data_IF_917928564213
#
_entry.id   IF_917928564213
#
_cell.length_a   1.000
_cell.length_b   1.000
_cell.length_c   1.000
_cell.angle_alpha   90.00
_cell.angle_beta   90.00
_cell.angle_gamma   90.00
#
_symmetry.space_group_name_H-M   'P 1'
#
loop_
_entity.id
_entity.type
_entity.pdbx_description
1 polymer ?
#
# COMPACT_ATOMS: atom_id res chain seq x y z
N UNK A 1 20.77 0.19 8.61
CA UNK A 1 20.20 1.64 8.29
C UNK A 1 20.60 3.13 8.70
N UNK A 2 21.66 3.16 8.43
CA UNK A 2 22.73 3.95 8.69
C UNK A 2 23.12 5.41 7.70
N UNK A 3 21.96 5.26 6.69
CA UNK A 3 22.10 6.85 5.48
C UNK A 3 21.35 8.09 5.84
N UNK A 4 22.46 9.14 5.70
CA UNK A 4 21.91 10.61 5.79
C UNK A 4 20.13 10.51 5.11
N UNK A 5 20.14 9.70 3.93
CA UNK A 5 19.03 9.75 3.20
C UNK A 5 18.18 9.33 3.96
N UNK A 6 16.79 9.89 4.19
CA UNK A 6 15.39 9.55 3.92
C UNK A 6 14.89 8.53 3.25
N UNK A 7 13.89 7.24 3.95
CA UNK A 7 13.72 6.27 3.52
C UNK A 7 12.21 6.32 3.45
N UNK A 8 11.73 5.97 1.98
CA UNK A 8 10.12 5.60 1.99
C UNK A 8 10.10 3.69 1.42
N UNK A 9 9.14 3.09 2.06
CA UNK A 9 8.92 1.76 1.44
C UNK A 9 7.57 1.54 1.14
N UNK A 10 7.37 1.20 0.08
CA UNK A 10 5.85 1.14 -0.32
C UNK A 10 5.74 -0.42 -0.37
N UNK A 11 5.22 -1.22 0.50
CA UNK A 11 5.63 -2.42 0.42
C UNK A 11 3.75 -3.03 0.62
N UNK A 12 3.75 -3.58 -0.89
CA UNK A 12 2.47 -4.03 -1.11
C UNK A 12 2.28 -5.88 -1.17
N UNK A 13 3.28 -6.31 -0.04
CA UNK A 13 3.43 -7.87 -0.40
C UNK A 13 2.52 -8.35 0.51
N UNK A 14 1.41 -9.51 0.15
CA UNK A 14 0.71 -10.21 0.76
C UNK A 14 1.76 -11.41 1.27
N UNK A 15 2.69 -11.69 0.47
CA UNK A 15 3.54 -12.97 1.28
C UNK A 15 5.35 -12.67 0.78
N UNK A 16 5.95 -12.73 1.97
CA UNK A 16 7.36 -12.49 1.97
C UNK A 16 7.42 -11.60 3.51
N UNK A 17 8.70 -11.30 3.83
CA UNK A 17 9.48 -10.81 5.12
C UNK A 17 9.33 -9.56 5.02
N UNK A 18 8.78 -8.70 5.76
CA UNK A 18 8.31 -6.99 5.59
C UNK A 18 9.44 -6.52 6.88
N UNK A 19 10.10 -5.35 6.34
CA UNK A 19 10.92 -4.72 7.26
C UNK A 19 10.42 -4.83 8.99
N UNK A 20 11.30 -5.43 9.97
CA UNK A 20 11.02 -5.81 10.87
C UNK A 20 10.82 -4.19 11.46
N UNK A 21 9.51 -3.81 12.52
CA UNK A 21 8.62 -3.14 13.26
C UNK A 21 9.13 -3.24 14.65
N UNK A 22 9.79 -1.88 15.35
CA UNK A 22 9.78 -2.10 16.92
C UNK A 22 8.57 -1.60 17.74
N UNK A 23 7.70 -2.31 18.09
CA UNK A 23 6.41 -1.44 19.14
C UNK A 23 5.24 -1.96 18.75
N UNK A 24 5.29 -2.99 18.48
CA UNK A 24 3.74 -4.30 18.12
C UNK A 24 2.86 -3.51 16.85
N UNK A 25 3.52 -2.94 15.73
CA UNK A 25 2.84 -2.35 14.96
C UNK A 25 1.36 -2.94 14.65
N UNK A 26 0.71 -1.86 14.07
CA UNK A 26 -0.96 -2.96 13.99
C UNK A 26 -0.56 -4.10 12.60
N UNK A 27 -1.41 -5.70 12.52
CA UNK A 27 -1.63 -6.14 12.00
C UNK A 27 -2.04 -5.49 10.66
N UNK A 28 -1.18 -5.74 9.52
CA UNK A 28 -2.26 -5.18 8.19
C UNK A 28 -1.10 -6.29 7.43
N UNK A 29 -1.73 -6.27 5.92
CA UNK A 29 -0.98 -6.61 4.96
C UNK A 29 -0.33 -6.19 3.92
N UNK A 30 -0.70 -4.26 3.82
CA UNK A 30 -0.27 -3.49 3.31
C UNK A 30 0.45 -2.36 4.20
N UNK A 31 1.45 -1.63 3.44
CA UNK A 31 2.01 -1.01 4.42
C UNK A 31 2.80 0.42 4.04
N UNK A 32 2.81 1.28 3.85
CA UNK A 32 3.56 2.41 3.73
C UNK A 32 4.67 2.80 4.73
N UNK A 33 6.41 2.87 4.97
CA UNK A 33 6.78 2.99 6.29
C UNK A 33 7.56 4.39 5.75
N UNK A 34 7.75 5.75 6.46
CA UNK A 34 8.61 6.47 6.16
C UNK A 34 8.90 7.69 7.31
N UNK A 35 10.26 6.74 6.87
CA UNK A 35 11.85 6.73 8.21
C UNK A 35 12.87 8.21 7.73
N UNK A 36 12.52 9.28 8.37
CA UNK A 36 13.02 10.53 8.04
C UNK A 36 14.66 10.65 8.90
N UNK A 37 15.97 10.51 8.29
CA UNK A 37 16.90 10.16 8.33
C UNK A 37 17.09 10.83 9.74
N UNK A 38 16.54 12.27 10.09
CA UNK A 38 16.40 12.92 11.45
C UNK A 38 16.15 13.00 12.40
N UNK A 39 14.89 11.29 12.15
CA UNK A 39 13.78 11.20 13.17
C UNK A 39 14.39 10.15 13.75
N UNK A 40 15.89 9.04 12.94
CA UNK A 40 15.48 7.84 13.55
C UNK A 40 16.06 7.26 14.74
N UNK A 41 15.82 6.31 15.20
CA UNK A 41 15.21 5.54 15.16
C UNK A 41 13.72 4.88 14.71
N UNK A 42 13.41 6.26 14.37
CA UNK A 42 11.75 6.72 14.59
C UNK A 42 11.18 6.41 13.33
N UNK A 43 9.93 6.02 12.74
CA UNK A 43 9.29 6.07 11.62
C UNK A 43 7.77 5.98 11.50
N UNK A 44 6.96 6.76 10.46
CA UNK A 44 5.91 7.10 10.38
C UNK A 44 5.26 5.26 9.32
N UNK A 45 4.45 4.70 10.06
CA UNK A 45 3.85 3.92 9.49
C UNK A 45 2.66 3.76 9.09
N UNK A 46 2.08 4.12 7.96
CA UNK A 46 0.60 4.21 7.16
C UNK A 46 -0.33 2.52 6.51
N UNK A 47 -0.34 1.82 7.69
CA UNK A 47 -0.88 0.58 7.42
C UNK A 47 -2.88 0.59 7.27
N UNK A 48 -2.78 -0.49 6.01
CA UNK A 48 -3.91 -0.38 5.15
C UNK A 48 -4.37 -1.82 4.83
N UNK A 49 -5.38 -2.60 4.19
CA UNK A 49 -5.82 -3.74 3.91
C UNK A 49 -6.90 -3.36 2.48
N UNK A 50 -6.87 -4.50 2.16
CA UNK A 50 -7.54 -4.45 0.79
C UNK A 50 -8.76 -3.78 0.38
N UNK A 51 -9.71 -3.80 1.39
CA UNK A 51 -10.99 -3.12 1.61
C UNK A 51 -10.60 -1.37 1.55
N UNK A 52 -9.34 -1.02 1.92
CA UNK A 52 -9.10 -0.08 2.77
C UNK A 52 -8.03 0.77 1.22
N UNK A 53 -8.98 2.23 1.16
CA UNK A 53 -8.23 3.00 -0.02
C UNK A 53 -6.65 3.37 0.69
N UNK A 54 -5.76 3.39 -0.36
CA UNK A 54 -3.97 3.60 -0.22
C UNK A 54 -4.01 5.06 0.38
N UNK A 55 -3.34 5.15 1.83
CA UNK A 55 -3.44 5.91 2.73
C UNK A 55 -2.48 7.45 2.08
N UNK A 56 -2.73 8.21 2.31
CA UNK A 56 -2.09 9.40 1.31
C UNK A 56 -0.82 9.66 2.68
N UNK A 57 0.78 10.02 1.86
CA UNK A 57 1.57 10.27 3.01
C UNK A 57 2.59 11.54 2.51
N UNK A 58 3.27 12.21 3.56
CA UNK A 58 4.18 12.95 3.05
C UNK A 58 5.80 12.53 2.44
N UNK A 59 5.73 13.20 1.36
CA UNK A 59 7.32 13.04 1.29
C UNK A 59 8.27 13.49 1.95
N UNK A 60 9.55 13.13 2.50
CA UNK A 60 10.07 13.72 3.08
C UNK A 60 11.85 14.28 2.02
N UNK A 61 11.70 15.59 2.48
CA UNK A 61 12.40 16.59 1.52
C UNK A 61 13.45 17.10 2.77
N UNK A 62 14.19 17.77 2.09
CA UNK A 62 15.65 18.41 2.81
C UNK A 62 14.67 19.41 4.33
N UNK A 63 15.22 19.58 5.30
CA UNK A 63 14.87 20.32 6.33
C UNK A 63 14.24 21.95 5.71
N UNK A 64 13.21 22.44 6.39
CA UNK A 64 13.12 23.56 5.89
C UNK A 64 11.98 23.18 4.34
N UNK A 65 12.17 22.28 3.47
CA UNK A 65 11.23 22.49 2.57
C UNK A 65 9.56 21.87 2.41
N UNK A 66 8.51 22.21 1.87
CA UNK A 66 7.67 21.92 2.19
C UNK A 66 7.33 20.60 1.56
N UNK A 67 7.41 19.48 2.41
CA UNK A 67 6.81 18.15 1.99
C UNK A 67 5.46 17.73 1.28
N UNK A 68 5.73 17.55 0.09
CA UNK A 68 4.58 17.24 -0.95
C UNK A 68 3.43 16.01 -0.12
N UNK A 69 2.04 15.79 -0.57
CA UNK A 69 1.47 14.77 -0.33
C UNK A 69 1.74 14.28 -1.31
N UNK A 70 1.71 12.59 -1.17
CA UNK A 70 1.88 11.78 -2.06
C UNK A 70 0.40 10.86 -2.30
N UNK A 71 -0.39 10.94 -3.10
CA UNK A 71 -1.25 10.16 -3.41
C UNK A 71 -1.23 9.15 -4.27
N UNK A 72 -0.58 7.95 -3.66
CA UNK A 72 -0.96 7.18 -4.23
C UNK A 72 -1.55 5.95 -4.79
N UNK A 73 -2.86 6.49 -4.26
CA UNK A 73 -4.11 5.53 -4.66
C UNK A 73 -4.66 5.98 -6.13
N UNK A 74 -4.50 7.91 -6.72
CA UNK A 74 -4.64 7.86 -7.62
C UNK A 74 -3.80 7.87 -8.82
N UNK A 75 -2.40 7.89 -8.49
CA UNK A 75 -1.39 7.26 -9.23
C UNK A 75 -1.86 5.83 -9.75
N UNK A 76 -2.25 5.09 -8.51
CA UNK A 76 -2.14 3.39 -9.11
C UNK A 76 -3.46 3.35 -9.76
N UNK A 77 -4.59 3.81 -9.70
CA UNK A 77 -6.16 4.39 -10.35
C UNK A 77 -5.23 4.70 -12.05
N UNK A 78 -4.61 5.49 -11.93
CA UNK A 78 -4.45 6.23 -13.05
C UNK A 78 -3.30 5.66 -14.16
N UNK A 79 -2.42 4.77 -13.75
CA UNK A 79 -1.44 3.55 -14.01
C UNK A 79 -2.91 2.55 -15.01
N UNK A 80 -3.67 1.94 -13.72
CA UNK A 80 -5.02 1.10 -14.33
C UNK A 80 -5.44 1.27 -15.05
N UNK A 81 -6.14 2.52 -15.39
CA UNK A 81 -7.05 3.12 -16.45
C UNK A 81 -6.62 3.16 -17.71
N UNK A 82 -4.77 3.87 -17.60
CA UNK A 82 -4.21 3.88 -18.94
C UNK A 82 -3.65 2.87 -19.73
N UNK A 83 -3.17 1.79 -18.72
CA UNK A 83 -2.67 0.53 -19.42
C UNK A 83 -3.81 -0.34 -19.52
N UNK A 84 -5.52 -0.06 -19.50
CA UNK A 84 -6.14 -0.59 -19.42
C UNK A 84 -6.54 -2.19 -18.73
N UNK A 85 -5.68 -2.61 -17.87
CA UNK A 85 -6.05 -3.80 -17.33
C UNK A 85 -7.01 -4.30 -16.54
N UNK A 86 -8.29 -3.63 -17.12
CA UNK A 86 -9.57 -4.91 -16.81
C UNK A 86 -9.04 -5.43 -18.49
N UNK A 87 -8.72 -5.21 -19.59
CA UNK A 87 -8.50 -6.30 -20.35
C UNK A 87 -7.99 -7.51 -20.31
N UNK A 88 -6.82 -7.23 -19.69
CA UNK A 88 -5.75 -8.43 -19.36
C UNK A 88 -6.42 -8.97 -18.03
N UNK A 89 -6.81 -8.54 -17.00
CA UNK A 89 -7.40 -9.58 -15.39
C UNK A 89 -7.95 -10.27 -15.78
N UNK A 90 -8.48 -11.54 -15.71
CA UNK A 90 -8.96 -12.43 -15.52
C UNK A 90 -10.16 -12.09 -13.94
N UNK A 91 -10.80 -11.48 -13.54
CA UNK A 91 -11.71 -11.34 -12.77
C UNK A 91 -12.21 -12.91 -12.31
N UNK A 92 -12.68 -13.69 -13.28
CA UNK A 92 -13.23 -14.97 -12.65
C UNK A 92 -11.82 -15.84 -11.99
N UNK A 93 -10.98 -15.25 -11.86
CA UNK A 93 -10.08 -16.70 -11.55
C UNK A 93 -9.80 -15.89 -9.62
N UNK A 94 -9.43 -16.94 -9.23
CA UNK A 94 -8.98 -16.74 -7.87
C UNK A 94 -7.48 -16.21 -7.92
N UNK A 95 -7.67 -15.38 -6.52
CA UNK A 95 -6.45 -14.55 -6.83
C UNK A 95 -4.79 -15.09 -5.70
N UNK A 96 -4.15 -15.02 -6.32
CA UNK A 96 -2.58 -15.92 -5.82
C UNK A 96 -2.01 -14.56 -5.44
N UNK A 97 -1.51 -14.56 -3.87
CA UNK A 97 -1.52 -15.43 -2.93
C UNK A 97 -3.57 -15.98 -2.55
N UNK A 98 -4.34 -16.58 -2.05
CA UNK A 98 -5.52 -16.72 -1.62
C UNK A 98 -5.50 -15.85 -0.67
N UNK A 99 -6.60 -15.05 -0.42
CA UNK A 99 -7.27 -14.25 0.31
C UNK A 99 -7.81 -14.59 1.63
N UNK A 100 -8.06 -13.55 2.98
CA UNK A 100 -8.91 -14.35 3.50
C UNK A 100 -10.21 -14.40 3.82
N UNK A 101 -10.81 -15.17 4.47
CA UNK A 101 -12.61 -15.78 4.27
C UNK A 101 -12.63 -14.52 3.94
N UNK A 102 -12.58 -13.27 4.92
CA UNK A 102 -13.73 -11.95 5.10
C UNK A 102 -13.29 -11.28 3.50
N UNK A 103 -11.85 -10.73 3.16
CA UNK A 103 -11.37 -10.51 2.28
C UNK A 103 -12.05 -10.88 1.12
N UNK A 104 -11.76 -12.10 0.95
CA UNK A 104 -12.80 -12.64 -0.46
C UNK A 104 -13.73 -12.75 -0.77
N UNK A 105 -14.88 -12.29 0.37
CA UNK A 105 -16.34 -12.48 0.61
C UNK A 105 -16.20 -10.71 -0.01
N UNK A 106 -15.17 -10.00 0.60
CA UNK A 106 -15.89 -8.68 0.11
C UNK A 106 -15.38 -8.50 -1.43
N UNK A 107 -14.30 -8.90 -1.73
CA UNK A 107 -14.04 -8.58 -3.43
C UNK A 107 -15.22 -9.95 -3.86
N UNK A 108 -15.54 -10.77 -4.25
CA UNK A 108 -16.71 -11.04 -4.64
C UNK A 108 -17.78 -10.59 -4.86
N UNK A 109 -18.16 -9.93 -3.45
CA UNK A 109 -19.42 -9.08 -3.79
C UNK A 109 -19.42 -7.39 -4.26
N UNK A 110 -18.23 -7.02 -4.28
CA UNK A 110 -17.71 -5.85 -4.92
C UNK A 110 -17.65 -6.65 -6.59
N UNK A 111 -17.48 -7.57 -7.10
CA UNK A 111 -17.02 -7.96 -8.20
C UNK A 111 -18.35 -8.14 -9.21
N UNK A 112 -19.23 -8.58 -8.15
CA UNK A 112 -20.55 -9.15 -8.72
C UNK A 112 -21.71 -7.69 -8.55
N UNK A 113 -21.15 -6.32 -7.78
CA UNK A 113 -22.14 -5.46 -8.03
C UNK A 113 -21.42 -4.71 -9.75
N UNK A 114 -20.01 -5.11 -9.58
CA UNK A 114 -19.75 -4.51 -11.12
C UNK A 114 -19.84 -5.36 -12.26
N UNK A 115 -20.73 -6.35 -12.16
CA UNK A 115 -21.00 -7.57 -12.85
C UNK A 115 -19.43 -8.11 -13.90
N UNK A 116 -18.52 -8.45 -12.97
CA UNK A 116 -17.10 -8.98 -13.52
C UNK A 116 -17.29 -10.28 -12.97
N UNK A 117 -18.19 -10.52 -12.00
CA UNK A 117 -18.25 -12.01 -11.79
C UNK A 117 -20.09 -12.54 -11.57
#
# INVERSE_FOLDING_TARGET
MGSLTHLVEIDLLRMGEYLPILGNPPQSHYRILVSRSNTRPRADLYAFNLPDAIPAFRLPLRPGDVEPEVDLQALLHGVYERSGYDYFIDYNSDTVPPLSESDAAWMDALLREKGLR
#
